data_IF_014474090940
#
_entry.id   IF_014474090940
#
_cell.length_a   1.000
_cell.length_b   1.000
_cell.length_c   1.000
_cell.angle_alpha   90.00
_cell.angle_beta   90.00
_cell.angle_gamma   90.00
#
_symmetry.space_group_name_H-M   'P 1'
#
loop_
_entity.id
_entity.type
_entity.pdbx_description
1 polymer ?
#
# COMPACT_ATOMS: atom_id res chain seq x y z
N UNK A 1 -2.51 34.12 -29.94
CA UNK A 1 -1.97 33.34 -29.17
C UNK A 1 -2.85 32.98 -27.81
N UNK A 2 -4.14 32.12 -28.05
CA UNK A 2 -4.98 31.97 -27.09
C UNK A 2 -4.39 31.16 -25.54
N UNK A 3 -4.35 31.72 -24.99
CA UNK A 3 -4.30 31.77 -23.16
C UNK A 3 -4.34 30.15 -22.77
N UNK A 4 -3.64 29.92 -21.50
CA UNK A 4 -3.82 28.80 -20.59
C UNK A 4 -3.37 29.49 -19.35
N UNK A 5 -3.95 29.75 -17.94
CA UNK A 5 -4.24 30.49 -16.80
C UNK A 5 -3.20 29.79 -16.07
N UNK A 6 -2.46 30.65 -15.27
CA UNK A 6 -1.33 29.81 -13.89
C UNK A 6 -2.36 30.52 -13.38
N UNK A 7 -3.72 29.23 -12.95
CA UNK A 7 -4.63 29.41 -11.50
C UNK A 7 -4.22 28.62 -10.66
N UNK A 8 -4.08 28.60 -9.43
CA UNK A 8 -4.31 27.47 -8.05
C UNK A 8 -3.16 27.47 -7.46
N UNK A 9 -2.17 29.10 -7.36
CA UNK A 9 -1.39 28.87 -6.13
C UNK A 9 -2.25 29.78 -5.02
N UNK A 10 -2.79 28.53 -3.73
CA UNK A 10 -3.68 28.92 -2.57
C UNK A 10 -4.95 28.03 -2.62
N UNK A 11 -5.21 27.29 -2.12
CA UNK A 11 -5.98 26.17 -1.24
C UNK A 11 -5.48 25.98 -0.12
N UNK A 12 -5.76 26.92 0.79
CA UNK A 12 -5.57 26.58 2.23
C UNK A 12 -4.95 25.37 2.79
N UNK A 13 -3.76 25.34 2.92
CA UNK A 13 -2.29 24.46 4.48
C UNK A 13 -3.20 23.12 4.37
N UNK A 14 -3.86 22.22 3.43
CA UNK A 14 -4.65 21.16 3.77
C UNK A 14 -4.32 20.00 2.97
N UNK A 15 -3.01 19.19 3.10
CA UNK A 15 -2.56 18.21 1.88
C UNK A 15 -3.49 17.75 1.00
N UNK A 16 -3.29 17.28 -0.56
CA UNK A 16 -4.01 17.50 -1.71
C UNK A 16 -4.13 15.78 -1.89
N UNK A 17 -5.17 15.19 -2.11
CA UNK A 17 -5.20 13.78 -2.01
C UNK A 17 -3.79 12.70 -2.58
N UNK A 18 -2.91 13.39 -3.45
CA UNK A 18 -1.80 12.77 -3.91
C UNK A 18 -0.96 13.04 -2.81
N UNK A 19 -1.15 14.28 -2.21
CA UNK A 19 0.06 14.83 -1.18
C UNK A 19 -0.53 13.23 0.08
N UNK A 20 -1.20 13.35 0.59
CA UNK A 20 -1.81 12.59 1.50
C UNK A 20 -1.47 10.72 1.01
N UNK A 21 -1.90 10.63 -0.12
CA UNK A 21 -1.20 9.05 -0.75
C UNK A 21 0.48 9.17 -0.51
N UNK A 22 1.15 10.03 -1.16
CA UNK A 22 2.56 10.28 -1.20
C UNK A 22 3.15 10.17 0.25
N UNK A 23 2.51 10.68 1.28
CA UNK A 23 3.24 10.53 2.52
C UNK A 23 2.96 9.39 3.48
N UNK A 24 1.59 8.56 2.64
CA UNK A 24 1.59 7.69 3.48
C UNK A 24 2.73 6.63 3.46
N UNK A 25 2.83 6.20 1.69
CA UNK A 25 3.46 5.65 1.00
C UNK A 25 5.24 6.00 1.78
N UNK A 26 5.63 7.26 2.08
CA UNK A 26 6.78 7.06 2.16
C UNK A 26 6.94 6.58 3.81
N UNK A 27 5.87 7.02 4.74
CA UNK A 27 5.85 6.50 6.00
C UNK A 27 5.71 4.93 6.16
N UNK A 28 4.75 4.23 5.10
CA UNK A 28 4.83 3.26 4.56
C UNK A 28 6.28 2.29 4.52
N UNK A 29 7.17 2.98 3.61
CA UNK A 29 8.36 2.50 3.29
C UNK A 29 9.47 2.83 4.32
N UNK A 30 9.60 3.70 5.47
CA UNK A 30 10.19 3.82 6.30
C UNK A 30 10.21 2.97 7.30
N UNK A 31 8.88 2.46 7.68
CA UNK A 31 8.70 1.34 8.75
C UNK A 31 7.45 1.37 8.93
N UNK A 32 6.24 1.69 8.50
CA UNK A 32 4.84 1.31 8.98
C UNK A 32 4.36 1.97 9.86
N UNK A 33 4.00 0.93 10.79
CA UNK A 33 3.64 1.17 11.84
C UNK A 33 4.26 2.43 12.87
N UNK A 34 5.95 2.22 12.72
CA UNK A 34 6.42 2.76 13.65
C UNK A 34 6.48 4.63 13.21
N UNK A 35 6.12 4.58 12.02
CA UNK A 35 5.97 6.25 11.30
C UNK A 35 4.33 6.81 11.02
N UNK A 36 3.68 6.28 12.30
CA UNK A 36 2.19 6.36 12.00
C UNK A 36 1.77 6.36 10.71
N UNK A 37 2.14 5.98 10.13
CA UNK A 37 1.31 5.77 8.48
C UNK A 37 -0.50 5.51 8.70
N UNK A 38 -1.03 4.75 9.93
CA UNK A 38 -1.89 4.45 9.98
C UNK A 38 -2.82 5.59 9.81
N UNK A 39 -2.56 6.85 10.58
CA UNK A 39 -3.25 8.09 10.84
C UNK A 39 -3.83 8.55 9.48
N UNK A 40 -3.27 8.44 8.40
CA UNK A 40 -3.43 8.65 6.90
C UNK A 40 -4.36 7.84 6.51
N UNK A 41 -5.15 7.03 7.05
CA UNK A 41 -6.10 5.80 6.74
C UNK A 41 -7.96 6.90 7.31
N UNK A 42 -9.05 6.39 6.80
CA UNK A 42 -9.88 6.50 6.96
C UNK A 42 -9.58 6.13 8.90
N UNK A 43 -11.03 6.47 9.39
CA UNK A 43 -11.29 5.99 10.99
C UNK A 43 -11.93 4.79 10.94
N UNK A 44 -12.46 4.45 9.68
CA UNK A 44 -12.83 3.11 10.11
C UNK A 44 -11.38 1.89 9.34
N UNK A 45 -11.20 2.93 8.55
CA UNK A 45 -10.15 1.72 8.56
C UNK A 45 -8.73 1.31 9.19
N UNK A 46 -8.76 2.47 10.59
CA UNK A 46 -7.92 2.72 11.66
C UNK A 46 -8.82 1.71 12.73
N UNK A 47 -10.00 1.40 12.69
CA UNK A 47 -10.98 1.15 13.57
C UNK A 47 -10.91 -0.40 13.02
N UNK A 48 -11.04 -1.39 11.96
CA UNK A 48 -10.57 -2.20 11.31
C UNK A 48 -9.94 -3.17 11.85
N UNK A 49 -8.18 -2.05 10.99
CA UNK A 49 -7.35 -2.67 11.07
C UNK A 49 -6.54 -3.10 12.82
N UNK A 50 -7.11 -2.04 13.71
CA UNK A 50 -7.26 -2.20 15.06
C UNK A 50 -8.08 -3.70 15.60
N UNK A 51 -8.56 -3.69 15.00
CA UNK A 51 -9.81 -5.13 15.76
C UNK A 51 -9.55 -6.63 14.88
N UNK A 52 -8.64 -6.30 13.85
CA UNK A 52 -7.97 -7.71 13.61
C UNK A 52 -6.37 -7.67 13.97
N UNK A 53 -6.60 -6.87 14.77
CA UNK A 53 -4.63 -6.73 15.40
C UNK A 53 -3.70 -6.68 14.65
N UNK A 54 -3.80 -5.93 13.57
CA UNK A 54 -3.19 -6.01 12.20
C UNK A 54 -2.85 -4.28 11.91
N UNK A 55 -1.44 -4.17 11.67
CA UNK A 55 -1.23 -3.02 11.38
C UNK A 55 -0.26 -2.74 9.86
N UNK A 56 -0.19 -1.36 9.39
CA UNK A 56 0.11 -1.08 8.00
C UNK A 56 1.31 -1.82 7.60
N UNK A 57 1.41 -2.57 7.70
CA UNK A 57 2.73 -3.16 6.80
C UNK A 57 3.65 -2.78 6.11
N UNK A 58 4.63 -2.58 5.33
CA UNK A 58 5.68 -2.18 4.56
C UNK A 58 4.74 -2.62 3.22
N UNK A 59 4.66 -2.15 2.30
CA UNK A 59 4.40 -2.89 0.38
C UNK A 59 5.93 -3.12 -0.45
N UNK A 60 6.36 -3.89 -0.04
CA UNK A 60 7.67 -4.46 -1.25
C UNK A 60 8.91 -3.95 -0.10
N UNK A 61 10.08 -4.01 -0.92
CA UNK A 61 11.83 -3.50 -0.35
C UNK A 61 11.40 -2.04 0.07
N UNK A 62 12.37 -2.22 0.71
CA UNK A 62 13.25 -1.13 1.44
C UNK A 62 13.48 -0.09 -0.15
N UNK A 63 13.81 -0.29 -1.15
CA UNK A 63 14.18 -0.14 -2.29
C UNK A 63 13.20 0.61 -3.23
N UNK A 64 12.17 0.23 -2.63
CA UNK A 64 11.02 0.55 -3.95
C UNK A 64 10.93 1.80 -3.60
N UNK A 65 10.08 2.25 -5.13
CA UNK A 65 9.94 3.68 -5.29
C UNK A 65 8.36 3.70 -6.01
N UNK A 66 7.70 5.39 -5.39
CA UNK A 66 6.31 5.11 -5.75
C UNK A 66 6.40 6.36 -6.41
N UNK A 67 5.76 6.96 -7.74
CA UNK A 67 5.52 7.98 -8.62
C UNK A 67 4.19 7.85 -8.43
N UNK A 68 3.23 9.03 -7.54
CA UNK A 68 2.19 9.43 -7.75
C UNK A 68 1.90 9.97 -8.71
N UNK A 69 0.85 9.87 -9.34
CA UNK A 69 0.39 10.50 -10.66
C UNK A 69 -0.41 11.31 -10.41
N UNK A 70 -1.92 11.40 -10.71
CA UNK A 70 -3.20 12.31 -10.89
C UNK A 70 -3.80 11.67 -10.06
N UNK A 71 -4.82 12.56 -9.66
CA UNK A 71 -6.18 12.10 -8.48
C UNK A 71 -7.17 12.32 -9.74
N UNK A 72 -8.39 11.65 -9.71
CA UNK A 72 -9.13 11.99 -10.50
C UNK A 72 -10.54 11.23 -9.52
N UNK A 73 -11.43 12.84 -9.94
CA UNK A 73 -12.79 12.58 -8.84
C UNK A 73 -13.61 11.00 -9.71
N UNK A 74 -14.48 10.39 -8.36
CA UNK A 74 -15.17 9.59 -9.02
C UNK A 74 -16.45 9.93 -9.20
N UNK A 75 -17.10 9.51 -10.40
CA UNK A 75 -18.57 10.41 -10.71
C UNK A 75 -19.12 9.36 -10.38
N UNK A 76 -20.28 10.14 -9.49
CA UNK A 76 -21.54 10.24 -8.28
C UNK A 76 -21.13 9.92 -7.15
N UNK A 77 -19.69 9.89 -6.74
CA UNK A 77 -19.08 9.68 -5.33
C UNK A 77 -18.44 11.04 -4.46
N UNK A 78 -19.46 11.99 -4.83
CA UNK A 78 -18.90 13.53 -3.89
C UNK A 78 -18.04 13.34 -2.53
N UNK A 79 -16.70 13.62 -2.73
CA UNK A 79 -15.92 13.49 -1.76
C UNK A 79 -14.82 12.13 -1.77
N UNK A 80 -14.87 11.45 -2.81
CA UNK A 80 -14.02 10.57 -2.80
C UNK A 80 -13.61 10.91 -3.85
N UNK A 81 -11.80 10.34 -4.23
CA UNK A 81 -11.28 10.22 -5.19
C UNK A 81 -10.40 9.31 -5.28
N UNK A 82 -9.80 9.03 -6.60
CA UNK A 82 -8.90 7.66 -7.00
C UNK A 82 -7.58 8.31 -7.29
N UNK A 83 -6.35 8.01 -6.42
CA UNK A 83 -5.54 8.71 -7.41
C UNK A 83 -4.63 7.19 -7.62
N UNK A 84 -4.10 7.65 -9.25
CA UNK A 84 -3.06 6.67 -9.62
C UNK A 84 -1.80 6.97 -8.96
N UNK A 85 -1.21 5.70 -9.08
CA UNK A 85 0.76 5.65 -8.77
C UNK A 85 1.56 4.68 -9.57
N UNK A 86 2.65 4.70 -9.42
CA UNK A 86 2.98 3.24 -10.27
C UNK A 86 4.29 3.34 -9.26
N UNK A 87 3.71 1.61 -8.43
CA UNK A 87 5.50 1.11 -7.91
C UNK A 87 6.28 0.72 -8.77
N UNK A 88 7.38 0.84 -8.47
CA UNK A 88 8.21 0.41 -9.52
C UNK A 88 9.27 -0.56 -7.83
N UNK A 89 9.45 -2.18 -8.03
CA UNK A 89 10.40 -2.64 -6.98
C UNK A 89 11.52 -3.20 -8.22
N UNK A 90 12.59 -3.21 -7.31
CA UNK A 90 13.98 -4.17 -7.95
C UNK A 90 13.72 -5.18 -7.85
N UNK A 91 13.79 -6.14 -8.67
CA UNK A 91 14.00 -7.35 -8.75
C UNK A 91 14.90 -7.94 -8.14
N UNK A 92 15.25 -9.29 -7.71
CA UNK A 92 16.58 -10.03 -6.98
C UNK A 92 17.48 -10.26 -8.38
N UNK A 93 17.08 -10.34 -9.54
CA UNK A 93 17.24 -10.35 -10.72
C UNK A 93 18.14 -8.80 -11.39
N UNK A 94 17.94 -7.67 -10.50
CA UNK A 94 18.42 -6.14 -10.80
C UNK A 94 17.09 -5.54 -12.43
N UNK A 95 15.91 -6.08 -12.49
CA UNK A 95 15.15 -5.73 -13.44
C UNK A 95 13.49 -5.09 -12.38
N UNK A 96 13.41 -4.04 -13.37
CA UNK A 96 12.52 -3.29 -12.09
C UNK A 96 10.81 -3.40 -12.66
N UNK A 97 10.36 -4.08 -11.96
CA UNK A 97 9.05 -4.42 -11.47
C UNK A 97 8.15 -3.40 -11.72
N UNK A 98 7.80 -3.39 -12.56
CA UNK A 98 6.32 -1.87 -12.14
C UNK A 98 4.82 -2.61 -12.30
N UNK A 99 4.44 -1.91 -11.06
CA UNK A 99 2.60 -1.97 -10.90
C UNK A 99 2.15 -0.82 -10.85
N UNK A 100 0.79 -0.65 -11.45
CA UNK A 100 0.04 0.22 -11.65
C UNK A 100 -0.98 0.08 -9.86
N UNK A 101 -0.88 1.00 -9.32
CA UNK A 101 -1.68 1.13 -7.86
C UNK A 101 -2.63 2.57 -7.43
N UNK A 102 -3.86 2.09 -7.62
CA UNK A 102 -5.11 3.15 -7.29
C UNK A 102 -5.26 3.03 -6.31
N UNK A 103 -5.08 4.39 -5.76
CA UNK A 103 -5.51 4.67 -4.35
C UNK A 103 -7.00 5.23 -4.05
N UNK A 104 -7.88 4.99 -3.04
CA UNK A 104 -9.02 4.82 -2.89
C UNK A 104 -8.75 6.23 -1.77
N UNK A 105 -9.12 7.38 -1.96
CA UNK A 105 -9.32 8.17 -0.91
C UNK A 105 -10.50 9.03 -1.01
N UNK A 106 -11.06 9.18 0.32
CA UNK A 106 -12.55 9.64 0.64
C UNK A 106 -12.21 11.13 1.65
N UNK A 107 -12.98 11.93 1.63
CA UNK A 107 -12.98 13.17 2.18
C UNK A 107 -13.71 13.41 3.81
N UNK A 108 -12.64 13.29 5.06
CA UNK A 108 -12.98 13.17 6.46
C UNK A 108 -13.15 14.43 7.05
N UNK A 109 -13.70 14.88 8.38
CA UNK A 109 -13.61 16.23 8.52
C UNK A 109 -12.51 16.49 8.81
N UNK A 110 -11.57 16.16 9.03
CA UNK A 110 -9.94 16.11 9.69
C UNK A 110 -9.31 16.11 7.94
N UNK A 111 -10.09 15.79 6.94
CA UNK A 111 -9.29 15.99 5.63
C UNK A 111 -9.27 15.03 4.75
N UNK A 112 -8.48 14.71 3.80
CA UNK A 112 -8.37 13.56 3.08
C UNK A 112 -7.60 12.20 3.72
N UNK A 113 -8.34 10.96 3.57
CA UNK A 113 -8.12 9.77 4.18
C UNK A 113 -7.94 8.88 3.11
N UNK A 114 -7.03 7.67 3.29
CA UNK A 114 -7.20 6.68 1.87
C UNK A 114 -8.24 5.58 2.89
N UNK A 115 -8.93 5.37 2.18
CA UNK A 115 -10.17 3.89 2.59
C UNK A 115 -9.62 2.62 2.05
N UNK A 116 -8.67 2.42 0.86
CA UNK A 116 -9.01 1.44 0.04
C UNK A 116 -7.48 1.80 -1.27
N UNK A 117 -7.15 0.56 -1.65
CA UNK A 117 -6.34 0.40 -2.92
C UNK A 117 -6.50 -0.94 -3.72
N UNK A 118 -6.00 -0.30 -4.68
CA UNK A 118 -6.63 -1.37 -6.05
C UNK A 118 -5.41 -1.66 -6.62
N UNK A 119 -4.31 -2.63 -6.94
CA UNK A 119 -3.32 -3.17 -7.26
C UNK A 119 -3.43 -3.81 -8.62
N UNK A 120 -2.85 -3.77 -9.68
CA UNK A 120 -2.80 -4.73 -11.57
C UNK A 120 -1.18 -5.25 -10.25
N UNK A 121 -1.28 -6.59 -10.51
CA UNK A 121 -0.32 -7.61 -10.13
C UNK A 121 0.31 -7.84 -11.50
N UNK A 122 -0.40 -8.40 -12.93
CA UNK A 122 -0.55 -9.26 -13.88
C UNK A 122 -1.52 -8.05 -14.61
N UNK A 123 -0.88 -7.89 -15.75
CA UNK A 123 -1.52 -6.99 -17.13
C UNK A 123 -2.46 -8.50 -17.53
N UNK A 124 -4.32 -7.33 -17.41
CA UNK A 124 -5.02 -8.92 -17.90
C UNK A 124 -5.55 -9.45 -17.06
N UNK A 125 -5.40 -9.57 -15.64
CA UNK A 125 -5.78 -9.94 -14.65
C UNK A 125 -6.97 -9.07 -14.01
N UNK A 126 -8.07 -8.79 -13.35
CA UNK A 126 -8.61 -7.99 -12.47
C UNK A 126 -7.88 -7.82 -11.26
N UNK A 127 -7.73 -6.44 -11.05
CA UNK A 127 -7.25 -6.30 -9.94
C UNK A 127 -7.70 -6.20 -8.80
N UNK A 128 -6.15 -6.50 -7.87
CA UNK A 128 -6.62 -6.61 -6.57
C UNK A 128 -6.85 -5.72 -5.78
N UNK A 129 -8.09 -5.66 -5.39
CA UNK A 129 -9.08 -4.14 -4.63
C UNK A 129 -8.83 -4.98 -3.05
N UNK A 130 -8.27 -4.12 -2.29
CA UNK A 130 -8.28 -4.26 -0.65
C UNK A 130 -9.10 -3.14 -0.55
N UNK A 131 -10.35 -3.29 -0.01
CA UNK A 131 -11.13 -2.29 1.19
C UNK A 131 -10.21 -2.27 2.71
N UNK A 132 -9.57 -1.25 3.16
CA UNK A 132 -8.87 -1.30 4.25
C UNK A 132 -10.62 -0.91 5.12
N UNK A 133 -11.17 -0.29 4.98
CA UNK A 133 -12.54 -0.40 5.87
C UNK A 133 -13.46 -1.28 6.07
N UNK A 134 -13.23 -2.77 5.53
CA UNK A 134 -13.37 -4.08 5.62
C UNK A 134 -12.69 -5.15 5.90
N UNK A 135 -12.56 -4.83 7.70
CA UNK A 135 -11.29 -6.34 8.26
C UNK A 135 -11.69 -7.62 7.81
N UNK A 136 -12.96 -8.05 7.57
CA UNK A 136 -13.05 -9.30 7.04
C UNK A 136 -12.42 -9.73 5.88
N UNK A 137 -12.64 -8.83 4.86
CA UNK A 137 -11.74 -8.81 3.30
C UNK A 137 -10.36 -9.22 3.97
N UNK A 138 -9.34 -8.21 4.42
CA UNK A 138 -8.74 -8.06 5.02
C UNK A 138 -7.59 -9.17 5.65
N UNK A 139 -8.98 -9.76 6.56
CA UNK A 139 -8.14 -10.87 7.31
C UNK A 139 -8.23 -12.53 6.55
N UNK A 140 -9.05 -12.54 4.98
CA UNK A 140 -9.00 -13.13 4.48
C UNK A 140 -7.72 -13.36 3.46
N UNK A 141 -7.64 -12.19 3.05
CA UNK A 141 -6.51 -11.68 2.07
C UNK A 141 -5.39 -12.30 3.01
N UNK A 142 -5.08 -11.66 4.37
CA UNK A 142 -3.93 -12.33 5.31
C UNK A 142 -3.78 -13.35 5.24
N UNK A 143 -4.76 -14.30 5.22
CA UNK A 143 -5.51 -15.73 5.90
C UNK A 143 -4.50 -16.86 4.52
N UNK A 144 -5.07 -15.86 3.42
CA UNK A 144 -4.07 -16.71 2.39
C UNK A 144 -2.65 -16.34 1.96
N UNK A 145 -2.29 -15.19 2.55
CA UNK A 145 -0.82 -14.98 2.01
C UNK A 145 0.43 -15.55 3.28
N UNK A 146 -0.42 -16.16 4.77
CA UNK A 146 0.47 -16.64 5.72
C UNK A 146 0.12 -18.30 5.23
N UNK A 147 -0.18 -18.64 4.09
CA UNK A 147 -0.64 -19.71 3.62
C UNK A 147 0.62 -19.78 2.21
N UNK A 148 0.92 -18.44 1.72
CA UNK A 148 1.97 -18.34 0.04
C UNK A 148 3.34 -18.05 1.08
N UNK A 149 4.06 -18.79 1.71
CA UNK A 149 5.54 -19.05 1.77
C UNK A 149 5.88 -19.11 3.47
N UNK A 150 7.05 -19.69 3.43
CA UNK A 150 8.03 -20.87 2.97
C UNK A 150 7.32 -22.09 3.20
N UNK A 151 7.98 -22.81 2.10
CA UNK A 151 8.14 -24.09 1.97
C UNK A 151 10.14 -24.32 2.15
N UNK A 152 10.00 -23.89 3.44
CA UNK A 152 11.61 -23.56 4.25
C UNK A 152 11.64 -25.41 5.02
N UNK A 153 11.92 -25.64 3.90
CA UNK A 153 12.49 -27.61 3.74
C UNK A 153 13.83 -27.33 2.82
N UNK A 154 15.11 -27.19 3.38
CA UNK A 154 15.42 -28.71 4.40
C UNK A 154 16.74 -27.85 4.75
N UNK A 155 17.35 -27.20 6.15
CA UNK A 155 17.77 -27.49 6.77
C UNK A 155 18.90 -28.00 6.19
N UNK A 156 20.43 -27.10 6.29
CA UNK A 156 21.60 -27.80 5.98
C UNK A 156 22.47 -27.49 7.74
N UNK A 157 22.81 -28.57 8.21
CA UNK A 157 23.42 -28.65 9.24
C UNK A 157 24.02 -29.38 9.11
N UNK A 158 25.33 -30.24 8.09
CA UNK A 158 26.44 -30.89 8.96
C UNK A 158 26.94 -30.90 10.59
N UNK A 159 27.31 -32.49 10.70
CA UNK A 159 27.99 -32.41 11.68
C UNK A 159 27.66 -32.93 13.23
N UNK A 160 27.75 -34.53 13.34
CA UNK A 160 27.90 -35.43 14.64
C UNK A 160 28.90 -36.49 13.79
N UNK A 161 29.77 -36.57 13.82
CA UNK A 161 30.62 -37.76 14.20
C UNK A 161 30.29 -38.34 15.39
N UNK A 162 30.25 -39.71 15.36
CA UNK A 162 29.70 -40.35 16.36
C UNK A 162 30.76 -41.60 15.99
N UNK A 163 31.81 -41.67 16.64
CA UNK A 163 32.44 -42.69 16.74
C UNK A 163 32.52 -44.11 17.79
N UNK A 164 32.95 -45.10 17.64
CA UNK A 164 33.59 -46.09 18.30
C UNK A 164 32.11 -47.04 18.41
N UNK A 165 31.60 -48.33 17.87
CA UNK A 165 31.08 -49.51 18.41
C UNK A 165 32.28 -50.54 18.12
N UNK A 166 32.69 -51.55 18.93
CA UNK A 166 33.42 -52.47 18.98
C UNK A 166 33.53 -53.33 17.82
#
# INVERSE_FOLDING_TARGET
>A
MAQATPESADVANTPSPSDVVSQFLDRVRRGGETTDAGQLLTQRAQAELKRIGRTVQPIGTPDARFDVRQAAAIPNEPGSMLVQSIWTEPNSDGSLGQYEVVWAVHREQAGWRISGLAMEMNPGQPPIVIDFENGDEMAKLLAGSEQAEPAHVQQANGGSVNGTQR
#
